data_IF_008960955183
#
_entry.id   IF_008960955183
#
_cell.length_a   1.000
_cell.length_b   1.000
_cell.length_c   1.000
_cell.angle_alpha   90.00
_cell.angle_beta   90.00
_cell.angle_gamma   90.00
#
_symmetry.space_group_name_H-M   'P 1'
#
loop_
_entity.id
_entity.type
_entity.pdbx_description
1 polymer ?
#
# COMPACT_ATOMS: atom_id res chain seq x y z
N UNK A 1 -18.40 26.87 12.19
CA UNK A 1 -18.24 25.61 11.55
C UNK A 1 -17.10 25.12 11.80
N UNK A 2 -16.55 23.99 11.73
CA UNK A 2 -15.27 23.32 11.99
C UNK A 2 -15.05 23.09 10.16
N UNK A 3 -13.32 24.23 10.68
CA UNK A 3 -12.70 24.67 9.12
C UNK A 3 -11.66 23.23 9.08
N UNK A 4 -12.38 21.47 9.23
CA UNK A 4 -11.80 20.35 9.46
C UNK A 4 -11.58 20.38 7.86
N UNK A 5 -10.55 19.42 7.66
CA UNK A 5 -10.01 19.15 6.28
C UNK A 5 -9.69 17.61 6.27
N UNK A 6 -10.62 16.74 5.06
CA UNK A 6 -11.01 15.43 5.54
C UNK A 6 -9.99 15.09 4.14
N UNK A 7 -9.02 13.62 4.16
CA UNK A 7 -8.13 13.43 3.35
C UNK A 7 -9.26 11.92 3.26
N UNK A 8 -9.40 11.27 2.15
CA UNK A 8 -9.67 9.91 2.01
C UNK A 8 -9.02 9.70 0.77
N UNK A 9 -8.83 8.10 1.04
CA UNK A 9 -7.96 7.40 0.09
C UNK A 9 -8.91 5.92 -0.53
N UNK A 10 -9.75 6.00 -1.55
CA UNK A 10 -10.85 5.03 -1.90
C UNK A 10 -9.85 3.97 -2.76
N UNK A 11 -9.61 2.67 -1.91
CA UNK A 11 -9.28 1.65 -2.77
C UNK A 11 -10.07 0.41 -2.86
N UNK A 12 -9.54 -0.15 -3.69
CA UNK A 12 -10.72 -1.24 -4.40
C UNK A 12 -10.80 -2.58 -2.84
N UNK A 13 -10.27 -2.34 -2.02
CA UNK A 13 -10.01 -3.27 -1.01
C UNK A 13 -10.42 -2.68 0.64
N UNK A 14 -10.28 -1.10 0.72
CA UNK A 14 -10.42 -0.09 1.83
C UNK A 14 -10.38 0.85 1.41
N UNK A 15 -11.10 1.51 2.55
CA UNK A 15 -11.78 2.95 2.53
C UNK A 15 -10.88 3.49 3.98
N UNK A 16 -10.10 4.73 3.39
CA UNK A 16 -9.31 5.12 4.50
C UNK A 16 -9.71 6.75 4.17
N UNK A 17 -9.52 7.26 5.75
CA UNK A 17 -10.18 8.56 6.09
C UNK A 17 -9.15 9.22 7.21
N UNK A 18 -8.59 10.20 6.77
CA UNK A 18 -7.63 11.24 7.73
C UNK A 18 -8.29 12.46 7.96
N UNK A 19 -8.38 12.83 9.03
CA UNK A 19 -8.91 14.31 9.72
C UNK A 19 -8.04 15.29 9.49
N UNK A 20 -7.40 16.52 9.45
CA UNK A 20 -7.10 17.51 9.57
C UNK A 20 -7.72 18.53 10.60
N UNK A 21 -6.70 19.17 11.50
CA UNK A 21 -7.50 20.17 12.74
C UNK A 21 -7.28 21.71 11.48
N UNK A 22 -8.06 22.77 12.35
CA UNK A 22 -8.31 24.03 11.70
C UNK A 22 -6.28 24.37 11.86
N UNK A 23 -5.46 23.91 12.65
CA UNK A 23 -4.15 24.06 13.04
C UNK A 23 -3.33 23.01 11.95
N UNK A 24 -3.56 22.47 11.05
CA UNK A 24 -3.13 21.33 10.34
C UNK A 24 -2.72 19.97 11.00
N UNK A 25 -3.23 20.10 12.38
CA UNK A 25 -2.49 18.76 13.52
C UNK A 25 -3.69 17.46 13.09
N UNK A 26 -3.01 16.25 12.97
CA UNK A 26 -3.55 15.20 12.74
C UNK A 26 -4.81 15.05 13.78
N UNK A 27 -5.59 14.70 13.85
CA UNK A 27 -6.73 14.55 14.79
C UNK A 27 -7.34 13.14 14.81
N UNK A 28 -7.44 12.65 13.57
CA UNK A 28 -8.18 10.90 13.22
C UNK A 28 -7.76 10.13 12.08
N UNK A 29 -7.93 9.02 12.16
CA UNK A 29 -7.34 8.25 10.78
C UNK A 29 -8.72 6.71 10.92
N UNK A 30 -9.26 6.72 9.75
CA UNK A 30 -10.15 5.46 10.42
C UNK A 30 -9.79 4.71 8.96
N UNK A 31 -9.65 3.47 9.13
CA UNK A 31 -9.79 2.44 7.80
C UNK A 31 -11.25 1.14 8.22
N UNK A 32 -11.90 1.56 7.05
CA UNK A 32 -13.05 0.68 7.17
C UNK A 32 -12.47 -0.89 5.29
N UNK A 33 -12.86 -1.92 5.72
CA UNK A 33 -12.91 -2.61 4.76
C UNK A 33 -14.30 -1.93 3.62
N UNK A 34 -13.39 -2.04 2.44
CA UNK A 34 -14.63 -2.01 1.65
C UNK A 34 -14.13 -2.63 -0.14
N UNK A 35 -15.16 -3.73 -0.19
CA UNK A 35 -15.08 -4.79 -1.45
C UNK A 35 -15.23 -3.83 -2.45
N UNK A 36 -14.84 -3.26 -3.42
CA UNK A 36 -15.50 -2.36 -4.22
C UNK A 36 -15.50 -3.11 -5.50
N UNK A 37 -14.94 -4.02 -5.60
CA UNK A 37 -15.37 -5.44 -6.57
C UNK A 37 -16.58 -5.81 -6.80
N UNK A 38 -17.59 -5.60 -5.79
CA UNK A 38 -18.50 -6.15 -5.61
C UNK A 38 -19.95 -5.13 -6.11
N UNK A 39 -19.25 -3.91 -5.60
CA UNK A 39 -20.24 -2.91 -6.55
C UNK A 39 -20.34 -1.42 -5.22
N UNK A 40 -20.61 -0.53 -6.26
CA UNK A 40 -20.04 1.12 -5.18
C UNK A 40 -20.89 1.24 -3.98
N UNK A 41 -22.37 0.22 -3.58
CA UNK A 41 -22.85 0.46 -2.44
C UNK A 41 -21.77 0.22 -1.30
N UNK A 42 -20.94 -0.80 -1.57
CA UNK A 42 -19.68 -1.05 -0.55
C UNK A 42 -19.14 0.23 -0.20
N UNK A 43 -19.15 1.27 -0.80
CA UNK A 43 -17.96 2.40 -0.69
C UNK A 43 -19.50 3.06 0.35
N UNK A 44 -20.44 3.38 0.18
CA UNK A 44 -21.58 4.32 0.96
C UNK A 44 -21.46 3.11 2.37
N UNK A 45 -21.33 1.91 2.29
CA UNK A 45 -21.69 0.96 3.60
C UNK A 45 -20.10 1.16 4.47
N UNK A 46 -18.89 0.94 3.53
CA UNK A 46 -17.59 0.94 4.25
C UNK A 46 -17.66 2.67 4.96
N UNK A 47 -17.75 3.62 4.26
CA UNK A 47 -18.40 5.15 5.28
C UNK A 47 -19.64 5.31 5.80
N UNK A 48 -20.51 4.54 6.30
CA UNK A 48 -21.66 4.71 7.33
C UNK A 48 -20.77 3.89 8.47
N UNK A 49 -19.94 2.87 8.36
CA UNK A 49 -19.23 2.18 9.63
C UNK A 49 -18.14 2.98 10.38
N UNK A 50 -17.81 4.86 9.51
CA UNK A 50 -16.86 5.77 10.09
C UNK A 50 -17.60 6.57 11.42
N UNK A 51 -17.51 6.81 11.85
CA UNK A 51 -17.78 8.31 12.73
C UNK A 51 -18.34 9.13 11.68
N UNK A 52 -19.29 9.92 12.05
CA UNK A 52 -19.60 11.27 11.89
C UNK A 52 -18.81 12.39 11.52
N UNK A 53 -18.12 13.02 10.36
CA UNK A 53 -17.30 13.85 10.78
C UNK A 53 -17.60 14.82 9.52
N UNK A 54 -17.60 16.60 9.67
CA UNK A 54 -18.12 17.41 8.27
C UNK A 54 -16.82 18.30 8.44
N UNK A 55 -16.54 18.08 7.48
CA UNK A 55 -15.62 19.40 6.96
C UNK A 55 -15.03 18.90 5.49
N UNK A 56 -14.41 20.09 4.51
CA UNK A 56 -14.20 19.66 3.42
C UNK A 56 -13.55 18.83 2.86
N UNK A 57 -13.59 17.84 1.88
CA UNK A 57 -12.93 16.75 1.67
C UNK A 57 -12.04 16.90 0.31
N UNK A 58 -10.64 16.01 0.44
CA UNK A 58 -10.26 15.43 -0.89
C UNK A 58 -10.15 14.24 -0.50
N UNK A 59 -9.71 13.71 -2.60
CA UNK A 59 -9.78 12.53 -2.43
C UNK A 59 -8.63 12.10 -3.16
N UNK A 60 -8.33 10.68 -3.24
CA UNK A 60 -7.21 10.35 -3.41
C UNK A 60 -8.06 8.50 -3.99
N UNK A 61 -7.69 8.04 -4.94
CA UNK A 61 -8.24 6.94 -5.63
C UNK A 61 -6.93 5.90 -6.14
N UNK A 62 -7.67 3.98 -5.85
CA UNK A 62 -7.30 3.12 -6.76
C UNK A 62 -7.96 2.32 -6.75
N UNK A 63 -9.25 2.79 -6.53
CA UNK A 63 -10.53 1.62 -6.85
C UNK A 63 -10.94 1.41 -7.89
N UNK A 64 -10.55 2.35 -8.74
CA UNK A 64 -10.83 2.62 -10.49
C UNK A 64 -10.16 0.73 -10.68
N UNK A 65 -9.39 0.03 -10.66
CA UNK A 65 -9.05 -0.74 -10.84
C UNK A 65 -9.01 -1.92 -10.57
N UNK A 66 -10.46 -2.44 -9.88
CA UNK A 66 -11.22 -3.13 -9.36
C UNK A 66 -12.23 -3.86 -11.00
N UNK A 67 -12.44 -5.34 -11.02
CA UNK A 67 -12.82 -5.31 -12.03
C UNK A 67 -14.78 -5.28 -11.90
N UNK A 68 -15.19 -4.63 -11.93
CA UNK A 68 -16.32 -4.36 -12.01
C UNK A 68 -16.58 -2.94 -12.85
N UNK A 69 -15.63 -2.06 -13.66
CA UNK A 69 -15.53 -1.48 -14.79
C UNK A 69 -14.27 -2.22 -16.05
N UNK A 70 -14.66 -1.69 -17.17
CA UNK A 70 -14.45 -2.30 -18.15
C UNK A 70 -13.30 -1.98 -18.60
N UNK A 71 -12.67 -0.35 -17.52
CA UNK A 71 -11.46 0.37 -17.98
C UNK A 71 -11.77 1.30 -16.79
N UNK A 72 -10.30 1.87 -16.30
CA UNK A 72 -10.30 2.66 -15.73
C UNK A 72 -10.78 3.80 -15.53
N UNK A 73 -10.77 5.06 -16.99
CA UNK A 73 -11.59 5.84 -16.73
C UNK A 73 -13.18 5.99 -16.31
N UNK A 74 -14.04 4.85 -17.04
CA UNK A 74 -15.30 4.19 -16.46
C UNK A 74 -15.19 4.44 -14.84
N UNK A 75 -14.66 3.70 -14.29
CA UNK A 75 -14.36 3.75 -12.36
C UNK A 75 -13.72 4.57 -12.40
N UNK A 76 -13.05 5.67 -12.66
CA UNK A 76 -12.41 7.41 -12.21
C UNK A 76 -13.95 8.02 -12.10
N UNK A 77 -14.59 7.89 -12.87
CA UNK A 77 -15.90 8.67 -13.07
C UNK A 77 -17.18 8.29 -12.81
N UNK A 78 -17.07 7.34 -12.63
CA UNK A 78 -18.49 6.37 -11.79
C UNK A 78 -17.79 6.55 -9.96
N UNK A 79 -16.75 6.44 -9.34
CA UNK A 79 -16.55 6.64 -7.84
C UNK A 79 -16.33 8.04 -7.83
N UNK A 80 -16.15 9.08 -8.57
CA UNK A 80 -16.05 10.67 -8.57
C UNK A 80 -17.89 11.38 -8.35
N UNK A 81 -18.74 10.25 -9.40
CA UNK A 81 -20.10 10.55 -9.18
C UNK A 81 -20.73 10.24 -7.95
N UNK A 82 -20.49 8.56 -7.31
CA UNK A 82 -20.66 8.49 -6.15
C UNK A 82 -20.09 9.13 -4.98
N UNK A 83 -18.80 9.80 -5.07
CA UNK A 83 -18.71 10.88 -4.16
C UNK A 83 -18.73 12.14 -4.01
N UNK A 84 -19.82 12.74 -5.03
CA UNK A 84 -20.15 13.85 -4.91
C UNK A 84 -21.63 13.53 -4.41
N UNK A 85 -22.24 12.72 -4.43
CA UNK A 85 -23.11 12.15 -3.80
C UNK A 85 -23.20 12.21 -2.04
N UNK A 86 -22.08 11.40 -1.92
CA UNK A 86 -21.68 11.24 -0.65
C UNK A 86 -21.15 12.34 0.53
N UNK A 87 -19.78 12.85 -0.43
CA UNK A 87 -19.35 14.16 0.39
C UNK A 87 -19.42 15.27 -0.28
N UNK A 88 -20.25 15.87 -0.99
CA UNK A 88 -20.94 17.04 -1.86
C UNK A 88 -20.02 17.29 -2.71
N UNK A 89 -20.87 18.41 -3.49
CA UNK A 89 -20.32 19.27 -4.42
C UNK A 89 -18.48 19.92 -4.64
N UNK A 90 -18.50 20.25 -3.17
CA UNK A 90 -17.04 21.20 -2.72
C UNK A 90 -16.04 20.01 -2.92
N UNK A 91 -16.40 18.58 -2.97
CA UNK A 91 -15.08 17.80 -2.65
C UNK A 91 -14.29 17.76 -4.09
N UNK A 92 -12.58 17.65 -3.46
CA UNK A 92 -11.78 18.21 -4.55
C UNK A 92 -11.01 16.35 -4.84
N UNK A 93 -10.88 15.97 -5.98
CA UNK A 93 -10.04 14.67 -6.34
C UNK A 93 -8.22 14.98 -7.12
N UNK A 94 -7.64 14.55 -6.36
CA UNK A 94 -5.85 14.51 -6.31
C UNK A 94 -5.75 13.64 -7.80
N UNK A 95 -5.73 14.61 -8.87
CA UNK A 95 -5.14 14.18 -9.97
C UNK A 95 -3.62 14.36 -10.61
N UNK A 96 -2.67 14.01 -9.64
CA UNK A 96 -1.29 13.65 -9.66
C UNK A 96 -0.71 14.74 -10.32
N UNK A 97 -0.23 15.26 -11.29
CA UNK A 97 0.36 16.17 -11.97
C UNK A 97 -0.41 17.28 -12.27
N UNK A 98 -1.47 17.55 -12.25
CA UNK A 98 -2.90 18.50 -12.61
C UNK A 98 -2.78 18.92 -11.14
N UNK A 99 -2.38 18.35 -9.99
CA UNK A 99 -3.57 19.22 -8.26
C UNK A 99 -4.63 18.36 -7.79
N UNK A 100 -5.31 19.06 -7.30
CA UNK A 100 -6.58 18.73 -7.06
C UNK A 100 -7.99 19.98 -7.78
N UNK A 101 -8.29 18.50 -8.81
CA UNK A 101 -9.87 19.28 -9.90
C UNK A 101 -10.91 18.94 -8.52
N UNK A 102 -11.77 19.69 -9.11
CA UNK A 102 -13.83 19.22 -8.92
C UNK A 102 -13.93 17.86 -9.60
N UNK A 103 -14.93 17.87 -8.66
CA UNK A 103 -15.38 16.47 -9.39
C UNK A 103 -16.07 15.98 -10.64
N UNK A 104 -16.49 17.53 -10.98
CA UNK A 104 -16.99 17.65 -12.65
C UNK A 104 -16.03 17.89 -13.54
N UNK A 105 -14.65 17.78 -13.33
CA UNK A 105 -13.82 17.97 -13.97
C UNK A 105 -13.02 16.33 -14.21
N UNK A 106 -13.36 15.76 -13.02
CA UNK A 106 -12.45 14.30 -12.90
C UNK A 106 -12.45 13.66 -14.40
N UNK A 107 -14.10 13.58 -15.32
CA UNK A 107 -13.83 12.84 -16.77
C UNK A 107 -12.69 13.56 -17.47
N UNK A 108 -12.05 14.64 -17.47
CA UNK A 108 -11.48 15.07 -18.03
C UNK A 108 -9.55 14.80 -18.26
N UNK A 109 -9.89 14.36 -16.41
CA UNK A 109 -8.14 14.00 -15.55
C UNK A 109 -7.92 12.58 -15.31
N UNK A 110 -8.87 11.75 -15.99
CA UNK A 110 -8.91 10.59 -15.50
C UNK A 110 -7.62 9.80 -15.69
N UNK A 111 -6.99 9.65 -16.59
CA UNK A 111 -5.32 9.42 -16.39
C UNK A 111 -4.22 9.61 -15.40
N UNK A 112 -4.71 11.07 -14.74
CA UNK A 112 -3.78 11.66 -13.98
C UNK A 112 -4.58 11.31 -12.80
N UNK A 113 -5.86 11.01 -12.32
CA UNK A 113 -6.41 10.60 -11.19
C UNK A 113 -6.75 9.41 -11.03
N UNK A 114 -6.17 8.22 -11.90
CA UNK A 114 -6.12 6.85 -11.45
C UNK A 114 -4.64 6.44 -11.03
N UNK A 115 -5.18 5.97 -9.93
CA UNK A 115 -4.23 5.28 -9.02
C UNK A 115 -3.10 6.57 -8.48
N UNK A 116 -3.53 7.68 -8.45
CA UNK A 116 -2.71 8.46 -7.64
C UNK A 116 -2.32 8.90 -6.53
N UNK A 117 -2.47 7.80 -5.67
CA UNK A 117 -2.26 7.40 -4.34
C UNK A 117 -1.25 7.76 -3.72
N UNK A 118 -0.06 6.65 -4.61
CA UNK A 118 1.21 6.77 -4.60
C UNK A 118 2.07 8.39 -4.93
N UNK A 119 1.26 9.06 -5.99
CA UNK A 119 1.74 10.40 -6.13
C UNK A 119 1.75 11.31 -4.91
N UNK A 120 0.69 11.17 -4.59
CA UNK A 120 0.29 12.05 -3.25
C UNK A 120 0.75 11.75 -2.24
N UNK A 121 0.87 10.56 -1.44
CA UNK A 121 2.32 10.21 -0.59
C UNK A 121 3.35 10.43 -0.92
N UNK A 122 3.88 10.48 -2.04
CA UNK A 122 5.12 10.85 -2.47
C UNK A 122 5.56 12.47 -2.25
N UNK A 123 4.64 13.17 -3.53
CA UNK A 123 4.47 14.51 -2.76
C UNK A 123 4.59 14.82 -1.43
N UNK A 124 3.74 14.60 -0.64
CA UNK A 124 3.63 15.30 0.56
C UNK A 124 4.82 14.67 1.59
N UNK A 125 5.54 13.81 1.19
CA UNK A 125 7.00 13.20 2.08
C UNK A 125 8.02 13.90 1.64
N UNK A 126 7.99 14.25 0.30
CA UNK A 126 9.02 15.45 -0.21
C UNK A 126 8.82 16.49 0.34
N UNK A 127 7.92 16.78 0.71
CA UNK A 127 7.73 18.59 0.78
C UNK A 127 8.21 18.60 2.57
N UNK A 128 8.06 17.61 3.08
CA UNK A 128 8.42 17.48 4.58
C UNK A 128 9.68 17.03 4.82
N UNK A 129 10.38 16.04 4.15
CA UNK A 129 11.63 15.15 4.11
C UNK A 129 12.79 16.17 3.36
N UNK A 130 12.05 16.67 1.85
CA UNK A 130 13.48 16.88 1.47
C UNK A 130 13.89 16.29 0.11
N UNK A 131 14.43 15.31 1.16
CA UNK A 131 15.08 13.72 0.24
C UNK A 131 14.67 12.64 0.50
N UNK A 132 15.21 11.70 -0.31
CA UNK A 132 14.30 10.39 0.03
C UNK A 132 14.30 9.55 -0.52
N UNK A 133 13.73 8.26 -0.63
CA UNK A 133 13.24 7.38 -1.14
C UNK A 133 11.71 6.74 -0.67
N UNK A 134 10.88 7.20 -1.04
CA UNK A 134 9.37 6.72 -0.32
C UNK A 134 9.16 5.38 -0.95
N UNK A 135 9.39 4.43 -0.14
CA UNK A 135 8.73 2.49 0.30
C UNK A 135 7.39 2.34 0.77
N UNK A 136 6.20 2.71 0.15
CA UNK A 136 5.15 1.93 0.62
C UNK A 136 4.63 0.75 -0.02
N UNK A 137 4.85 -0.29 1.48
CA UNK A 137 4.80 -1.81 1.18
C UNK A 137 3.22 -2.01 1.92
N UNK A 138 2.15 -2.09 0.30
CA UNK A 138 0.94 -2.01 0.98
C UNK A 138 0.91 -3.84 1.27
N UNK A 139 -0.58 -4.23 1.32
CA UNK A 139 -0.81 -5.60 1.41
C UNK A 139 -0.34 -6.42 0.26
N UNK A 140 -0.48 -5.43 -1.13
CA UNK A 140 -0.87 -6.24 -2.57
C UNK A 140 0.88 -5.65 -3.14
N UNK A 141 1.02 -4.70 -3.28
CA UNK A 141 1.89 -3.93 -4.06
C UNK A 141 3.22 -2.96 -3.18
N UNK A 142 4.63 -2.54 -4.02
CA UNK A 142 5.41 -1.82 -3.46
C UNK A 142 5.39 -1.11 -4.12
N UNK A 143 5.56 0.97 -3.71
CA UNK A 143 5.60 1.82 -4.25
C UNK A 143 7.11 2.16 -3.92
N UNK A 144 8.13 2.79 -4.62
CA UNK A 144 9.29 2.56 -4.39
C UNK A 144 10.04 4.04 -5.45
N UNK A 145 9.54 5.19 -4.62
CA UNK A 145 9.26 6.52 -5.16
C UNK A 145 10.41 7.37 -5.00
N UNK A 146 11.27 7.90 -5.92
CA UNK A 146 12.65 8.65 -5.55
C UNK A 146 12.47 10.28 -5.14
N UNK A 147 12.61 10.94 -4.33
CA UNK A 147 12.51 12.27 -4.50
C UNK A 147 13.79 13.20 -3.68
N UNK A 148 14.25 14.06 -4.65
CA UNK A 148 15.54 15.31 -4.23
C UNK A 148 15.02 16.80 -4.05
N UNK A 149 15.20 17.65 -3.13
CA UNK A 149 14.84 18.91 -3.51
C UNK A 149 13.97 18.85 -3.17
N UNK A 150 12.73 18.27 -2.52
CA UNK A 150 11.29 18.52 -2.52
C UNK A 150 10.69 18.06 -3.72
N UNK A 151 11.44 17.50 -4.81
CA UNK A 151 10.76 17.06 -5.59
C UNK A 151 10.29 15.91 -6.48
N UNK A 152 9.65 15.46 -6.84
CA UNK A 152 9.85 13.70 -7.35
C UNK A 152 10.83 13.71 -8.20
N UNK A 153 11.12 12.56 -8.47
CA UNK A 153 12.21 11.96 -9.06
C UNK A 153 11.82 10.65 -10.09
N UNK A 154 10.66 10.13 -10.19
CA UNK A 154 9.97 9.04 -10.89
C UNK A 154 10.33 8.79 -11.98
N UNK A 155 10.77 8.29 -12.59
CA UNK A 155 10.51 7.77 -14.48
C UNK A 155 9.24 7.41 -14.99
N UNK A 156 8.49 6.66 -14.46
CA UNK A 156 6.72 5.87 -14.67
C UNK A 156 5.94 6.73 -13.89
N UNK A 157 5.09 6.86 -14.55
CA UNK A 157 3.68 7.77 -14.53
C UNK A 157 2.70 6.86 -14.01
N UNK A 158 2.21 6.11 -15.51
CA UNK A 158 1.38 5.04 -15.48
C UNK A 158 2.30 3.55 -14.66
N UNK A 159 0.85 2.72 -14.32
CA UNK A 159 0.92 1.54 -13.74
C UNK A 159 2.25 0.57 -14.79
N UNK A 160 1.99 0.89 -16.25
CA UNK A 160 2.85 0.19 -16.96
C UNK A 160 4.30 0.30 -16.62
N UNK A 161 4.31 1.85 -17.17
CA UNK A 161 5.80 2.74 -16.85
C UNK A 161 6.28 2.35 -15.58
N UNK A 162 5.98 2.05 -14.55
CA UNK A 162 6.20 1.93 -13.07
C UNK A 162 7.07 0.74 -12.96
N UNK A 163 6.35 -0.58 -13.60
CA UNK A 163 6.68 -1.49 -13.73
C UNK A 163 7.96 -1.68 -14.35
N UNK A 164 8.23 -1.25 -15.48
CA UNK A 164 9.37 -0.99 -16.17
C UNK A 164 10.53 -0.64 -15.59
N UNK A 165 10.27 0.40 -14.81
CA UNK A 165 11.29 1.42 -14.06
C UNK A 165 11.39 0.54 -12.74
N UNK A 166 11.04 0.03 -12.07
CA UNK A 166 11.13 -0.91 -10.77
C UNK A 166 10.30 0.02 -9.86
N UNK A 167 9.59 1.35 -10.35
CA UNK A 167 8.86 1.97 -9.15
C UNK A 167 7.40 1.57 -8.18
N UNK A 168 7.17 0.20 -9.01
CA UNK A 168 5.92 -0.15 -9.23
C UNK A 168 6.30 -1.49 -8.95
N UNK A 169 6.04 -2.49 -7.76
CA UNK A 169 6.71 -4.00 -7.46
C UNK A 169 5.22 -4.65 -7.22
N UNK A 170 5.27 -5.62 -7.92
CA UNK A 170 3.85 -6.39 -7.41
C UNK A 170 4.10 -7.49 -6.55
N UNK A 171 4.54 -6.85 -5.48
CA UNK A 171 4.64 -7.60 -4.25
C UNK A 171 4.50 -6.63 -3.10
N UNK A 172 3.98 -7.73 -1.82
CA UNK A 172 3.09 -6.83 -0.77
C UNK A 172 3.29 -7.68 0.51
N UNK A 173 3.12 -7.15 1.35
CA UNK A 173 3.13 -7.72 3.20
C UNK A 173 2.34 -9.14 3.33
N UNK A 174 1.01 -9.32 2.36
CA UNK A 174 0.12 -9.88 3.10
C UNK A 174 -0.50 -11.04 1.12
N UNK A 175 -0.71 -10.42 0.44
CA UNK A 175 -1.69 -10.41 -0.43
C UNK A 175 -0.90 -10.98 -1.89
N UNK A 176 0.48 -11.34 -1.64
CA UNK A 176 1.22 -11.75 -2.42
C UNK A 176 0.89 -13.87 -2.75
N UNK A 177 0.61 -14.60 -4.08
CA UNK A 177 0.99 -15.46 -3.82
C UNK A 177 2.47 -16.21 -3.44
N UNK A 178 2.52 -17.15 -3.09
CA UNK A 178 3.69 -17.76 -3.05
C UNK A 178 4.31 -18.49 -3.79
N UNK A 179 3.43 -18.85 -4.78
CA UNK A 179 3.62 -19.39 -6.12
C UNK A 179 4.54 -18.18 -7.07
N UNK A 180 3.86 -16.59 -6.98
CA UNK A 180 4.40 -15.24 -7.73
C UNK A 180 5.98 -15.17 -7.68
N UNK A 181 6.62 -15.99 -6.23
CA UNK A 181 7.44 -14.92 -5.61
C UNK A 181 8.59 -15.80 -6.12
N UNK A 182 8.68 -17.24 -6.10
CA UNK A 182 9.36 -17.81 -6.15
C UNK A 182 8.99 -19.29 -7.25
N UNK A 183 10.22 -19.60 -8.34
CA UNK A 183 9.35 -20.99 -8.73
C UNK A 183 10.09 -22.46 -8.46
N UNK A 184 10.54 -22.01 -7.18
CA UNK A 184 11.50 -23.43 -6.58
C UNK A 184 11.98 -22.96 -5.25
N UNK A 185 11.98 -23.36 -4.01
CA UNK A 185 12.27 -23.10 -3.00
C UNK A 185 13.20 -24.29 -1.88
N UNK A 186 13.83 -24.16 -1.17
CA UNK A 186 15.11 -24.80 -0.51
C UNK A 186 14.09 -25.58 0.41
N UNK A 187 14.31 -26.67 0.43
CA UNK A 187 13.20 -27.72 1.30
C UNK A 187 14.44 -29.09 1.65
N UNK A 188 14.41 -29.40 2.77
CA UNK A 188 15.33 -30.54 3.14
C UNK A 188 16.48 -30.75 2.51
N UNK A 189 17.38 -29.56 2.09
CA UNK A 189 18.41 -29.76 1.04
C UNK A 189 18.27 -30.33 -0.15
N UNK A 190 17.21 -29.78 -0.73
CA UNK A 190 16.46 -29.80 -2.01
C UNK A 190 16.11 -28.67 -2.25
N UNK A 191 15.90 -28.24 -3.70
CA UNK A 191 15.39 -26.89 -4.11
C UNK A 191 14.16 -27.60 -5.28
N UNK A 192 13.05 -27.34 -4.44
CA UNK A 192 11.81 -27.93 -4.83
C UNK A 192 11.17 -27.24 -5.24
N UNK A 193 10.87 -27.44 -6.58
CA UNK A 193 9.46 -26.84 -7.37
C UNK A 193 8.40 -26.57 -6.97
N UNK A 194 7.77 -25.26 -6.11
CA UNK A 194 6.36 -24.98 -5.64
C UNK A 194 5.74 -25.83 -6.95
N UNK A 195 4.30 -25.80 -5.76
CA UNK A 195 3.18 -26.08 -6.69
C UNK A 195 2.79 -24.54 -7.40
N UNK A 196 2.02 -24.69 -8.89
CA UNK A 196 1.48 -23.68 -9.47
C UNK A 196 -0.10 -23.05 -8.85
N UNK A 197 -0.04 -23.22 -7.61
CA UNK A 197 -1.72 -23.34 -6.74
C UNK A 197 -1.74 -22.11 -5.94
N UNK A 198 -2.65 -21.50 -5.75
CA UNK A 198 -2.97 -20.55 -4.98
C UNK A 198 -3.42 -20.94 -3.20
N UNK A 199 -2.61 -21.53 -2.48
CA UNK A 199 -2.25 -22.71 -1.39
C UNK A 199 -1.67 -21.30 -0.30
N UNK A 200 -0.98 -20.50 -0.53
CA UNK A 200 0.04 -19.41 0.49
C UNK A 200 0.21 -18.14 0.09
N UNK A 201 -0.19 -17.70 0.65
CA UNK A 201 0.77 -16.01 0.19
C UNK A 201 1.73 -15.62 1.21
N UNK A 202 1.80 -14.08 1.27
CA UNK A 202 3.20 -13.60 2.00
C UNK A 202 2.42 -13.41 3.64
N UNK A 203 1.02 -13.28 3.84
CA UNK A 203 0.59 -13.35 5.43
C UNK A 203 0.71 -14.59 6.01
N UNK A 204 1.22 -15.68 5.51
CA UNK A 204 1.24 -16.89 5.83
C UNK A 204 3.10 -17.07 6.09
N UNK A 205 3.56 -16.79 4.97
CA UNK A 205 5.08 -16.55 5.31
C UNK A 205 5.32 -15.45 6.39
N UNK A 206 5.12 -14.29 6.21
CA UNK A 206 5.18 -13.09 7.51
C UNK A 206 4.72 -13.50 8.60
N UNK A 207 3.22 -14.31 9.14
CA UNK A 207 2.67 -15.19 10.22
C UNK A 207 3.82 -15.66 10.58
N UNK A 208 4.69 -16.87 9.69
CA UNK A 208 5.62 -17.82 10.55
C UNK A 208 6.72 -17.43 10.49
N UNK A 209 7.58 -16.27 9.65
CA UNK A 209 8.39 -15.73 10.25
C UNK A 209 8.19 -15.02 11.89
N UNK A 210 7.31 -14.22 12.09
CA UNK A 210 6.57 -13.50 13.24
C UNK A 210 6.80 -11.75 13.56
N UNK A 211 6.68 -12.31 11.46
CA UNK A 211 6.91 -10.27 11.45
C UNK A 211 5.76 -9.78 10.91
N UNK A 212 4.76 -10.27 10.71
CA UNK A 212 3.64 -9.90 10.08
C UNK A 212 2.76 -8.82 11.26
N UNK A 213 2.51 -7.43 10.71
CA UNK A 213 1.68 -6.65 11.67
C UNK A 213 0.54 -7.18 12.03
N UNK A 214 -0.10 -7.08 13.37
CA UNK A 214 -1.64 -6.99 13.38
C UNK A 214 -2.28 -6.35 12.99
N UNK A 215 -3.66 -6.89 11.95
CA UNK A 215 -4.57 -6.35 11.27
C UNK A 215 -4.08 -6.27 9.95
N UNK A 216 -2.72 -6.72 9.49
CA UNK A 216 -2.18 -6.28 8.14
C UNK A 216 -3.16 -6.97 6.93
N UNK A 217 -3.13 -8.40 7.92
CA UNK A 217 -4.26 -9.43 6.78
C UNK A 217 -5.44 -9.20 6.78
N UNK A 218 -6.28 -8.64 6.37
CA UNK A 218 -7.71 -8.03 6.47
C UNK A 218 -8.77 -9.33 5.58
N UNK A 219 -7.62 -9.85 4.39
CA UNK A 219 -8.79 -10.38 3.48
C UNK A 219 -8.65 -11.97 4.21
N UNK A 220 -9.85 -12.71 3.19
CA UNK A 220 -9.63 -14.15 3.73
C UNK A 220 -8.65 -15.04 3.52
N UNK A 221 -8.11 -16.17 4.03
CA UNK A 221 -6.88 -16.66 4.04
C UNK A 221 -6.87 -17.70 2.50
N UNK A 222 -6.55 -18.23 1.71
CA UNK A 222 -6.00 -18.91 0.22
C UNK A 222 -7.47 -20.03 0.35
N UNK A 223 -7.20 -20.28 1.65
CA UNK A 223 -7.92 -22.07 1.84
C UNK A 223 -9.36 -21.26 2.48
N UNK A 224 -9.93 -20.02 2.70
CA UNK A 224 -11.31 -19.97 3.48
C UNK A 224 -10.97 -20.12 4.94
N UNK A 225 -9.80 -20.69 5.89
CA UNK A 225 -9.52 -21.52 6.94
C UNK A 225 -9.03 -19.57 7.91
N UNK A 226 -8.50 -20.73 8.82
CA UNK A 226 -8.08 -20.01 10.19
C UNK A 226 -6.74 -19.42 10.04
N UNK A 227 -6.47 -18.01 10.06
CA UNK A 227 -5.37 -17.39 10.01
C UNK A 227 -4.11 -17.53 11.55
N UNK A 228 -3.93 -18.68 11.60
CA UNK A 228 -3.21 -18.93 12.87
C UNK A 228 -2.04 -19.44 12.43
N UNK A 229 -0.70 -19.76 12.93
CA UNK A 229 0.77 -20.07 12.44
C UNK A 229 0.41 -21.69 11.85
N UNK A 230 -0.05 -22.65 12.80
CA UNK A 230 -0.51 -24.00 12.18
C UNK A 230 -1.59 -23.81 10.89
N UNK A 231 -2.46 -22.96 10.84
CA UNK A 231 -2.70 -22.99 9.42
C UNK A 231 -1.89 -22.53 7.95
N UNK A 232 -1.66 -21.59 8.77
CA UNK A 232 -0.35 -21.13 7.69
C UNK A 232 0.81 -22.13 7.01
N UNK A 233 1.05 -22.65 8.44
CA UNK A 233 2.30 -23.65 8.04
C UNK A 233 1.51 -24.94 6.85
N UNK A 234 0.22 -25.20 6.98
CA UNK A 234 -0.54 -26.04 6.81
C UNK A 234 -0.12 -25.62 4.96
N UNK A 235 -1.02 -24.13 5.00
CA UNK A 235 -0.71 -24.13 3.84
C UNK A 235 0.40 -23.83 2.97
N UNK A 236 1.58 -23.39 3.67
CA UNK A 236 2.76 -23.32 2.80
C UNK A 236 3.65 -24.57 2.62
N UNK A 237 3.53 -25.44 3.46
CA UNK A 237 3.82 -27.09 3.50
C UNK A 237 3.07 -27.67 2.34
N UNK A 238 1.80 -27.30 1.57
CA UNK A 238 1.38 -28.05 0.67
C UNK A 238 2.05 -27.39 -0.79
N UNK A 239 2.47 -25.88 -0.67
CA UNK A 239 3.57 -25.19 -1.96
C UNK A 239 4.54 -26.52 -2.19
N UNK A 240 4.90 -27.48 -1.59
CA UNK A 240 5.87 -28.41 -1.61
C UNK A 240 5.82 -29.40 -1.53
N UNK A 241 4.28 -30.17 -1.58
CA UNK A 241 3.59 -30.97 -1.75
C UNK A 241 3.53 -32.09 -0.16
N UNK A 242 3.60 -31.97 0.81
CA UNK A 242 3.69 -31.52 1.84
C UNK A 242 2.53 -31.06 3.14
N UNK A 243 2.43 -32.12 4.19
CA UNK A 243 1.38 -32.12 5.05
C UNK A 243 2.01 -31.75 6.50
N UNK A 244 1.27 -30.98 7.37
CA UNK A 244 1.42 -30.39 8.49
C UNK A 244 1.58 -31.42 9.43
N UNK A 245 2.73 -31.89 9.89
CA UNK A 245 2.46 -33.06 11.11
C UNK A 245 3.64 -32.69 12.20
N UNK A 246 3.52 -33.47 13.36
CA UNK A 246 4.17 -33.48 14.89
C UNK A 246 5.58 -32.11 14.72
N UNK A 247 5.92 -32.98 13.60
CA UNK A 247 7.63 -32.38 13.57
C UNK A 247 7.83 -31.33 12.50
N UNK A 248 7.03 -30.86 12.10
CA UNK A 248 6.83 -30.12 10.65
C UNK A 248 6.77 -28.99 10.52
N UNK A 249 6.75 -28.13 11.59
CA UNK A 249 6.58 -26.78 12.25
C UNK A 249 8.01 -26.01 12.12
N UNK A 250 9.08 -26.44 12.47
CA UNK A 250 10.28 -25.80 11.78
C UNK A 250 10.49 -25.96 10.75
N UNK A 251 10.31 -26.84 9.80
CA UNK A 251 10.47 -27.05 8.64
C UNK A 251 9.62 -25.71 7.65
N UNK A 252 8.33 -25.64 8.05
CA UNK A 252 7.87 -24.62 7.45
C UNK A 252 7.92 -23.22 7.84
N UNK A 253 8.27 -23.30 9.15
CA UNK A 253 9.32 -22.09 9.07
C UNK A 253 10.42 -21.44 8.52
N UNK A 254 11.17 -22.58 7.86
CA UNK A 254 12.29 -22.39 7.53
C UNK A 254 12.00 -22.54 5.69
N UNK A 255 10.91 -23.05 5.21
CA UNK A 255 10.46 -22.18 4.34
C UNK A 255 9.85 -21.03 4.13
N UNK A 256 9.41 -20.26 5.08
CA UNK A 256 9.04 -19.29 4.95
C UNK A 256 10.02 -18.51 5.20
N UNK A 257 10.68 -18.11 6.36
CA UNK A 257 12.36 -17.73 5.87
C UNK A 257 13.10 -18.02 4.33
N UNK A 258 13.05 -18.80 3.70
CA UNK A 258 13.65 -18.69 2.62
C UNK A 258 12.70 -18.02 1.16
N UNK A 259 11.00 -18.18 1.22
CA UNK A 259 10.18 -17.60 0.52
C UNK A 259 10.12 -15.87 0.78
N UNK A 260 10.15 -14.94 2.10
CA UNK A 260 10.71 -13.97 2.92
C UNK A 260 11.70 -13.72 2.04
N UNK A 261 12.94 -14.44 2.09
CA UNK A 261 14.36 -13.85 1.26
C UNK A 261 14.16 -13.86 0.00
N UNK A 262 13.79 -14.41 -0.96
CA UNK A 262 13.00 -13.97 -2.38
C UNK A 262 12.17 -12.48 -2.51
N UNK A 263 11.24 -12.60 -1.48
CA UNK A 263 10.51 -11.53 -1.33
C UNK A 263 11.67 -10.15 -1.38
N UNK A 264 12.55 -10.22 -0.15
CA UNK A 264 13.31 -9.04 0.21
C UNK A 264 14.29 -8.84 -1.03
N UNK A 265 14.79 -10.26 -1.63
CA UNK A 265 15.50 -10.12 -3.08
C UNK A 265 15.03 -9.20 -4.12
N UNK A 266 13.88 -9.69 -4.40
CA UNK A 266 12.87 -8.86 -5.68
C UNK A 266 12.84 -7.16 -5.18
N UNK A 267 12.51 -6.46 -3.60
CA UNK A 267 12.44 -5.31 -3.22
C UNK A 267 13.79 -4.61 -3.39
N UNK A 268 14.78 -5.50 -3.03
CA UNK A 268 16.55 -4.73 -3.01
C UNK A 268 16.69 -4.78 -4.43
N UNK A 269 16.42 -5.46 -5.57
CA UNK A 269 16.70 -5.58 -7.36
C UNK A 269 16.18 -4.01 -7.48
N UNK A 270 15.06 -4.06 -7.34
CA UNK A 270 13.71 -3.02 -7.43
C UNK A 270 14.64 -1.81 -7.26
N UNK A 271 15.03 -1.52 -6.04
CA UNK A 271 15.58 -0.23 -5.00
C UNK A 271 16.75 -0.18 -5.94
N UNK A 272 17.62 -1.41 -6.13
CA UNK A 272 18.69 -0.93 -7.06
C UNK A 272 18.56 -0.29 -8.59
N UNK A 273 17.21 -0.67 -8.63
CA UNK A 273 17.02 -0.17 -10.41
C UNK A 273 16.61 0.95 -10.60
N UNK A 274 16.22 1.39 -9.22
CA UNK A 274 15.48 2.91 -8.79
C UNK A 274 16.56 3.75 -8.37
N UNK A 275 17.09 3.06 -7.67
CA UNK A 275 18.98 3.81 -7.63
C UNK A 275 19.51 4.12 -8.60
N UNK A 276 19.76 3.30 -9.64
CA UNK A 276 20.81 3.40 -10.37
C UNK A 276 20.15 4.14 -11.61
N UNK A 277 18.69 4.80 -11.65
CA UNK A 277 18.67 6.07 -12.65
C UNK A 277 19.32 7.45 -12.23
N UNK A 278 19.64 7.57 -11.21
CA UNK A 278 20.24 9.14 -10.50
C UNK A 278 19.20 9.56 -9.84
N UNK A 279 19.18 11.39 -9.82
CA UNK A 279 18.04 11.52 -9.35
C UNK A 279 18.15 11.79 -7.43
N UNK A 280 18.57 10.68 -7.08
CA UNK A 280 19.06 10.59 -5.36
C UNK A 280 20.15 10.46 -4.51
N UNK A 281 20.71 10.96 -3.81
CA UNK A 281 21.82 10.64 -3.44
C UNK A 281 21.82 8.85 -3.21
N UNK A 282 23.17 8.28 -3.19
CA UNK A 282 23.30 7.02 -2.92
C UNK A 282 22.97 6.48 -1.76
N UNK A 283 22.70 7.29 -0.83
CA UNK A 283 22.55 7.19 1.16
C UNK A 283 21.33 8.03 1.33
N UNK A 284 20.80 8.14 0.72
CA UNK A 284 19.31 8.79 0.66
C UNK A 284 18.51 7.59 1.39
N UNK A 285 17.58 8.65 2.57
CA UNK A 285 16.93 7.56 3.61
C UNK A 285 15.95 6.81 2.69
N UNK A 286 15.71 5.55 3.10
CA UNK A 286 14.30 4.94 2.81
C UNK A 286 13.07 5.55 3.61
N UNK A 287 11.95 6.01 3.50
CA UNK A 287 11.13 6.49 4.53
C UNK A 287 9.78 5.31 4.64
N UNK A 288 9.79 4.44 4.79
CA UNK A 288 8.51 3.45 4.82
C UNK A 288 7.58 3.76 5.65
N UNK A 289 6.72 3.51 4.72
CA UNK A 289 4.60 3.42 4.61
C UNK A 289 4.50 1.90 4.69
N UNK A 290 3.22 2.17 4.76
CA UNK A 290 2.32 0.89 4.71
C UNK A 290 2.30 -0.11 5.68
N UNK A 291 1.38 -1.56 5.59
CA UNK A 291 1.24 -1.92 6.54
C UNK A 291 2.72 -3.00 6.46
N UNK A 292 2.79 -3.40 5.48
CA UNK A 292 4.81 -3.90 5.39
C UNK A 292 6.01 -2.92 5.44
N UNK A 293 6.00 -2.12 5.85
CA UNK A 293 7.20 -0.87 6.59
C UNK A 293 8.32 -1.70 7.25
N UNK A 294 7.57 -2.67 7.62
CA UNK A 294 8.93 -3.75 8.52
C UNK A 294 10.00 -4.16 7.82
N UNK A 295 9.60 -4.58 6.19
CA UNK A 295 10.42 -5.32 5.12
C UNK A 295 10.89 -4.21 4.22
N UNK A 296 10.95 -2.73 4.60
CA UNK A 296 11.62 -1.55 4.46
C UNK A 296 12.76 -1.23 5.46
N UNK A 297 12.20 -1.21 6.76
CA UNK A 297 13.23 -1.36 7.65
C UNK A 297 14.72 -2.09 7.95
N UNK A 298 14.06 -3.64 6.97
CA UNK A 298 15.33 -4.45 6.46
C UNK A 298 15.96 -4.18 5.27
N UNK A 299 15.02 -3.41 3.99
CA UNK A 299 15.84 -3.25 3.31
C UNK A 299 16.88 -2.30 3.65
N UNK A 300 16.31 -1.15 4.79
CA UNK A 300 17.51 -0.13 4.86
C UNK A 300 18.47 -0.61 5.42
N UNK A 301 18.33 -1.47 6.28
CA UNK A 301 20.07 -2.41 7.18
C UNK A 301 20.49 -3.13 6.09
N UNK A 302 19.82 -3.89 5.03
CA UNK A 302 20.49 -4.48 4.10
C UNK A 302 21.31 -3.55 3.05
N UNK A 303 20.89 -2.70 2.90
CA UNK A 303 21.66 -1.41 2.15
C UNK A 303 22.38 -0.24 2.84
N UNK A 304 22.36 -0.38 3.48
CA UNK A 304 23.13 0.59 4.71
C UNK A 304 22.57 1.98 4.61
N UNK A 305 21.04 2.07 4.27
CA UNK A 305 20.62 3.34 4.11
C UNK A 305 19.88 3.91 5.72
N UNK A 306 19.89 4.99 5.41
CA UNK A 306 18.82 5.71 6.87
C UNK A 306 17.63 5.07 6.68
N UNK A 307 16.64 4.94 7.67
CA UNK A 307 15.08 4.28 7.97
C UNK A 307 14.41 5.63 8.27
N UNK A 308 13.58 6.26 7.83
CA UNK A 308 12.67 6.91 8.33
C UNK A 308 11.21 6.42 8.67
N UNK A 309 10.40 6.64 9.80
CA UNK A 309 8.89 6.59 9.50
C UNK A 309 7.80 7.45 9.18
N UNK A 310 7.42 6.88 7.83
CA UNK A 310 6.78 7.70 7.43
C UNK A 310 5.64 8.31 7.79
N UNK A 311 4.61 7.84 8.60
CA UNK A 311 3.81 8.37 9.49
C UNK A 311 4.21 9.02 10.95
N UNK A 312 5.39 9.39 11.10
CA UNK A 312 6.00 9.84 12.30
C UNK A 312 6.40 11.54 11.57
N UNK A 313 6.23 11.11 10.12
CA UNK A 313 6.08 12.13 9.31
C UNK A 313 5.18 12.75 8.82
N UNK A 314 4.38 12.45 8.51
CA UNK A 314 3.25 12.76 8.42
C UNK A 314 1.80 13.13 9.34
N UNK A 315 2.31 12.60 10.46
CA UNK A 315 1.97 12.89 11.59
C UNK A 315 1.92 13.74 12.34
N UNK A 316 3.30 13.92 12.29
CA UNK A 316 3.89 14.96 13.42
C UNK A 316 3.97 14.37 14.94
N UNK A 317 3.40 13.31 15.35
CA UNK A 317 3.48 12.86 16.75
C UNK A 317 3.74 11.32 16.46
N UNK A 318 3.92 10.48 17.61
CA UNK A 318 3.76 9.12 17.44
C UNK A 318 2.41 8.30 18.00
N UNK A 319 1.86 9.44 18.25
CA UNK A 319 0.06 8.78 18.89
C UNK A 319 -0.36 8.33 17.47
N UNK A 320 -0.54 8.56 16.83
CA UNK A 320 -0.98 8.48 15.53
C UNK A 320 -0.16 7.61 14.39
N UNK A 321 1.41 7.34 14.45
CA UNK A 321 2.14 7.14 13.22
C UNK A 321 1.87 5.90 13.00
N UNK A 322 1.88 5.31 13.65
CA UNK A 322 1.16 3.72 12.85
C UNK A 322 0.42 3.55 11.60
N UNK A 323 -1.39 3.96 12.57
CA UNK A 323 -1.98 4.45 11.46
C UNK A 323 -1.63 5.41 9.79
N UNK A 324 -1.12 6.62 10.45
CA UNK A 324 -0.88 7.49 9.24
C UNK A 324 -0.06 7.18 8.66
N UNK A 325 1.25 5.74 8.66
CA UNK A 325 1.70 4.89 7.99
C UNK A 325 1.34 3.96 6.78
N UNK A 326 -0.17 3.24 8.09
CA UNK A 326 -0.88 2.12 6.97
C UNK A 326 -1.87 3.28 6.40
N UNK A 327 -2.17 4.70 6.55
CA UNK A 327 -3.22 5.58 5.40
C UNK A 327 -2.53 6.06 5.19
N UNK A 328 -1.09 6.11 4.97
CA UNK A 328 -0.72 7.22 4.36
C UNK A 328 -1.17 8.03 2.92
N UNK A 329 -2.15 7.44 2.03
CA UNK A 329 -2.29 8.45 0.77
C UNK A 329 -3.55 9.36 1.25
N UNK A 330 -4.15 8.73 2.53
CA UNK A 330 -5.39 9.61 2.90
C UNK A 330 -4.95 10.56 3.94
N UNK A 331 -3.86 10.66 4.57
CA UNK A 331 -3.16 12.03 5.43
C UNK A 331 -2.48 12.69 4.10
N UNK A 332 -1.65 11.83 3.56
CA UNK A 332 -1.41 12.57 2.49
C UNK A 332 -1.76 13.96 1.53
N UNK A 333 -3.03 13.12 0.79
CA UNK A 333 -3.56 14.10 0.03
C UNK A 333 -4.53 15.30 1.22
N UNK A 334 -4.95 15.20 2.16
CA UNK A 334 -5.19 16.52 3.61
C UNK A 334 -3.97 17.08 3.65
N UNK A 335 -2.58 17.17 3.94
CA UNK A 335 -1.65 17.20 3.93
C UNK A 335 -1.47 18.33 2.37
N UNK A 336 -1.20 17.55 2.00
CA UNK A 336 -1.39 18.50 0.34
C UNK A 336 -2.56 19.67 -0.10
N UNK A 337 -3.57 19.71 0.80
CA UNK A 337 -4.45 20.07 0.25
C UNK A 337 -4.74 21.20 1.41
N UNK A 338 -4.31 21.51 2.60
CA UNK A 338 -3.82 22.14 3.81
C UNK A 338 -2.52 23.05 3.63
N UNK A 339 -1.80 22.64 2.65
CA UNK A 339 -0.91 24.26 2.25
C UNK A 339 -1.42 24.51 0.88
#
# INVERSE_FOLDING_TARGET
MSDLLIGWDVGGAHLKRAVLGPDGALVSIHLAPCALWQGLDRLREAMATMPPTSGRSVVTMTGELVDLWPDRATGVIDIATELGGLLGPDTRIYAGRAGFVSLSEAHLNTTDIASANWHATAAALAAIAGDGILADIGSTTTDLIPFAGSQLCFRGYSDAARLETGELVYTGAARTPVMALAQALPFRGRLVPLMAEYFATTADVHRLTGELPDGADLHPAADGGDKTCDASARRLLRMVGRDLGPSTMEEAKALAAAAAEVQMHRLHMALAQVSSAGGVAPDAPLIGAGVGRFLVGRLAQRTGRPYRHAGLLLAGDTRLAGLAADCAPAVAVARLAFN
#
